data_IF_389554678060
#
_entry.id   IF_389554678060
#
_cell.length_a   1.000
_cell.length_b   1.000
_cell.length_c   1.000
_cell.angle_alpha   90.00
_cell.angle_beta   90.00
_cell.angle_gamma   90.00
#
_symmetry.space_group_name_H-M   'P 1'
#
loop_
_entity.id
_entity.type
_entity.pdbx_description
1 polymer ?
#
# COMPACT_ATOMS: atom_id res chain seq x y z
N UNK A 1 -22.97 11.19 16.43
CA UNK A 1 -22.19 12.99 16.46
C UNK A 1 -20.77 13.16 17.01
N UNK A 2 -20.27 11.86 18.00
CA UNK A 2 -19.27 12.27 18.85
C UNK A 2 -17.87 12.16 18.30
N UNK A 3 -17.88 11.19 17.13
CA UNK A 3 -16.38 10.61 16.60
C UNK A 3 -15.83 11.53 15.79
N UNK A 4 -16.27 12.82 14.76
CA UNK A 4 -15.60 13.45 14.10
C UNK A 4 -15.13 14.50 14.60
N UNK A 5 -15.39 14.98 15.70
CA UNK A 5 -15.04 16.38 16.78
C UNK A 5 -13.49 15.95 17.66
N UNK A 6 -13.78 14.55 18.02
CA UNK A 6 -12.68 13.88 18.71
C UNK A 6 -10.68 14.05 17.67
N UNK A 7 -11.10 13.88 16.28
CA UNK A 7 -10.23 13.92 15.43
C UNK A 7 -9.77 15.36 15.46
N UNK A 8 -10.99 16.39 15.31
CA UNK A 8 -10.77 17.62 14.85
C UNK A 8 -9.34 18.42 16.13
N UNK A 9 -9.93 17.84 17.50
CA UNK A 9 -9.01 17.95 18.64
C UNK A 9 -7.59 17.63 18.77
N UNK A 10 -7.75 15.84 18.13
CA UNK A 10 -6.15 15.68 18.76
C UNK A 10 -5.38 16.50 17.49
N UNK A 11 -5.68 16.56 16.14
CA UNK A 11 -4.94 17.19 14.99
C UNK A 11 -4.82 18.69 15.79
N UNK A 12 -5.54 19.43 16.22
CA UNK A 12 -5.61 20.83 16.56
C UNK A 12 -4.19 20.26 18.07
N UNK A 13 -3.50 19.07 18.48
CA UNK A 13 -2.90 18.96 19.71
C UNK A 13 -1.57 19.28 19.29
N UNK A 14 -1.58 18.49 17.82
CA UNK A 14 -0.28 18.28 17.23
C UNK A 14 0.39 19.28 15.91
N UNK A 15 -1.01 20.06 15.72
CA UNK A 15 -0.96 21.00 14.46
C UNK A 15 -0.04 20.58 13.29
N UNK A 16 -0.20 19.01 12.85
CA UNK A 16 0.07 18.40 11.74
C UNK A 16 -0.91 18.06 10.75
N UNK A 17 -1.58 18.51 9.57
CA UNK A 17 -2.18 18.26 8.82
C UNK A 17 -1.86 16.85 7.82
N UNK A 18 -2.61 16.18 8.10
CA UNK A 18 -2.12 15.14 7.33
C UNK A 18 -3.01 14.58 5.77
N UNK A 19 -4.12 15.31 5.32
CA UNK A 19 -3.97 15.81 4.32
C UNK A 19 -3.51 16.76 3.09
N UNK A 20 -2.59 17.69 4.29
CA UNK A 20 -1.90 18.85 3.52
C UNK A 20 -0.54 17.56 3.36
N UNK A 21 0.06 17.29 4.04
CA UNK A 21 1.23 16.37 4.22
C UNK A 21 1.01 14.97 2.69
N UNK A 22 0.11 14.58 2.93
CA UNK A 22 -0.38 13.40 1.82
C UNK A 22 -0.47 14.07 0.22
N UNK A 23 -0.90 15.07 0.24
CA UNK A 23 -0.85 15.73 -0.92
C UNK A 23 0.12 16.67 -1.53
N UNK A 24 1.23 17.18 -0.75
CA UNK A 24 2.41 17.73 -0.69
C UNK A 24 3.27 16.00 -1.16
N UNK A 25 2.76 15.17 -0.51
CA UNK A 25 3.58 13.69 -1.02
C UNK A 25 3.51 13.59 -2.51
N UNK A 26 1.99 13.33 -2.83
CA UNK A 26 1.74 12.50 -3.98
C UNK A 26 2.63 13.50 -4.88
N UNK A 27 2.25 14.90 -5.33
CA UNK A 27 3.01 15.83 -5.84
C UNK A 27 4.25 15.00 -6.72
N UNK A 28 5.16 15.45 -5.25
CA UNK A 28 6.49 14.83 -5.57
C UNK A 28 7.03 13.76 -5.81
N UNK A 29 5.78 12.46 -5.37
CA UNK A 29 5.88 11.40 -5.89
C UNK A 29 5.67 11.26 -7.63
N UNK A 30 4.54 12.20 -7.80
CA UNK A 30 4.01 11.72 -9.14
C UNK A 30 4.25 12.15 -10.12
N UNK A 31 5.43 13.38 -9.61
CA UNK A 31 6.61 14.29 -10.32
C UNK A 31 8.11 13.48 -10.69
N UNK A 32 8.21 12.09 -9.67
CA UNK A 32 9.72 11.60 -9.81
C UNK A 32 9.10 10.53 -10.34
N UNK A 33 7.63 9.66 -10.66
CA UNK A 33 7.11 8.54 -11.06
C UNK A 33 7.12 9.29 -12.92
N UNK A 34 6.50 10.31 -13.17
CA UNK A 34 6.51 11.04 -14.41
C UNK A 34 7.61 10.53 -15.34
N UNK A 35 9.00 10.83 -14.18
CA UNK A 35 10.21 11.33 -14.94
C UNK A 35 10.99 9.86 -15.04
N UNK A 36 10.45 8.71 -14.19
CA UNK A 36 11.11 7.36 -14.05
C UNK A 36 10.65 6.16 -15.73
N UNK A 37 9.52 6.94 -16.17
CA UNK A 37 9.48 5.95 -17.48
C UNK A 37 9.39 6.94 -18.19
N UNK A 38 10.42 6.96 -18.84
CA UNK A 38 11.13 8.20 -19.83
C UNK A 38 10.37 7.27 -21.40
N UNK A 39 9.70 8.10 -22.51
CA UNK A 39 9.23 7.41 -23.70
C UNK A 39 10.97 7.59 -24.31
N UNK A 40 10.49 5.93 -24.66
CA UNK A 40 11.52 5.49 -25.66
C UNK A 40 11.06 4.30 -26.41
N UNK A 41 11.70 3.79 -27.59
CA UNK A 41 11.70 2.84 -28.46
C UNK A 41 11.25 1.11 -27.79
N UNK A 42 10.60 0.31 -27.94
CA UNK A 42 9.14 0.72 -28.51
C UNK A 42 8.40 1.82 -27.71
N UNK A 43 7.52 2.42 -28.29
CA UNK A 43 7.38 3.52 -27.46
C UNK A 43 5.57 2.82 -26.82
N UNK A 44 5.08 2.08 -27.66
CA UNK A 44 3.83 1.33 -26.81
C UNK A 44 3.81 0.80 -25.18
N UNK A 45 4.57 0.56 -25.41
CA UNK A 45 5.19 -0.32 -23.82
C UNK A 45 5.33 1.22 -23.08
N UNK A 46 5.98 1.73 -22.99
CA UNK A 46 6.05 2.92 -22.44
C UNK A 46 5.29 3.89 -22.28
N UNK A 47 3.94 4.02 -23.04
CA UNK A 47 2.68 4.21 -22.60
C UNK A 47 1.83 3.84 -22.33
N UNK A 48 2.21 2.80 -22.68
CA UNK A 48 1.21 1.41 -21.49
C UNK A 48 1.39 1.17 -20.15
N UNK A 49 2.80 1.25 -19.45
CA UNK A 49 3.48 1.55 -18.47
C UNK A 49 2.89 3.29 -17.75
N UNK A 50 2.85 4.13 -18.57
CA UNK A 50 2.79 5.55 -18.24
C UNK A 50 1.07 5.85 -17.82
N UNK A 51 0.31 4.53 -18.55
CA UNK A 51 -1.19 5.03 -18.77
C UNK A 51 -1.80 4.64 -16.89
N UNK A 52 -1.24 3.29 -16.60
CA UNK A 52 -2.02 2.99 -15.24
C UNK A 52 -1.08 3.98 -14.16
N UNK A 53 0.55 3.66 -14.75
CA UNK A 53 1.17 4.50 -13.37
C UNK A 53 1.15 5.80 -12.54
N UNK A 54 0.40 6.71 -13.69
CA UNK A 54 -0.01 8.17 -13.81
C UNK A 54 -1.13 8.27 -13.98
N UNK A 55 -2.10 7.56 -13.66
CA UNK A 55 -3.85 7.09 -13.45
C UNK A 55 -3.90 7.83 -12.10
N UNK A 56 -2.70 8.38 -11.08
CA UNK A 56 -3.75 8.91 -9.91
C UNK A 56 -3.33 7.90 -8.68
N UNK A 57 -3.85 8.38 -7.75
CA UNK A 57 -3.81 7.30 -6.77
C UNK A 57 -3.77 8.00 -5.15
N UNK A 58 -3.85 7.51 -3.95
CA UNK A 58 -3.25 7.68 -2.66
C UNK A 58 -1.86 7.86 -2.19
N UNK A 59 -1.20 7.36 -3.48
CA UNK A 59 0.38 7.22 -2.98
C UNK A 59 1.04 6.43 -1.60
N UNK A 60 -0.49 6.11 -1.24
CA UNK A 60 0.16 5.46 0.40
C UNK A 60 1.61 4.84 0.54
N UNK A 61 1.53 3.95 -0.27
CA UNK A 61 3.08 3.18 -0.14
C UNK A 61 4.53 3.93 0.15
N UNK A 62 4.69 5.03 -1.33
CA UNK A 62 5.22 5.89 -1.42
C UNK A 62 5.46 6.56 -0.16
N UNK A 63 4.81 7.52 0.10
CA UNK A 63 4.63 8.32 1.59
C UNK A 63 5.12 7.87 2.31
N UNK A 64 4.88 6.30 3.01
CA UNK A 64 5.33 5.63 3.88
C UNK A 64 6.54 5.29 3.59
N UNK A 65 7.15 5.18 2.57
CA UNK A 65 8.65 4.76 2.49
C UNK A 65 9.63 6.23 3.00
N UNK A 66 8.94 7.23 2.06
CA UNK A 66 9.40 8.80 2.44
C UNK A 66 9.44 8.94 3.83
N UNK A 67 7.99 8.81 4.68
CA UNK A 67 8.09 8.79 6.27
C UNK A 67 8.87 8.49 6.94
N UNK A 68 8.91 6.78 6.76
CA UNK A 68 10.07 6.19 7.82
C UNK A 68 11.45 6.40 7.53
N UNK A 69 11.98 6.87 6.27
CA UNK A 69 13.06 7.09 5.79
C UNK A 69 13.43 8.35 7.04
N UNK A 70 12.38 9.84 6.78
CA UNK A 70 13.04 10.81 7.11
C UNK A 70 12.49 10.46 8.87
N UNK A 71 11.90 9.74 9.46
CA UNK A 71 11.49 9.36 10.77
C UNK A 71 12.70 9.00 11.27
N UNK A 72 14.03 7.90 10.67
CA UNK A 72 15.22 7.38 11.19
C UNK A 72 16.37 8.30 10.97
N UNK A 73 16.16 9.42 10.28
CA UNK A 73 16.85 10.73 10.05
C UNK A 73 17.69 10.60 9.00
N UNK A 74 17.19 9.83 7.38
CA UNK A 74 17.38 9.99 6.25
C UNK A 74 16.64 10.97 5.59
N UNK A 75 16.59 10.99 4.32
CA UNK A 75 16.36 12.02 3.68
C UNK A 75 14.99 11.38 2.65
N UNK A 76 14.52 12.44 1.96
CA UNK A 76 13.24 11.97 0.64
C UNK A 76 14.50 12.06 -0.70
N UNK A 77 15.46 12.41 -0.89
CA UNK A 77 16.20 11.97 -1.95
C UNK A 77 16.66 10.37 -1.64
N UNK A 78 17.03 9.90 -0.58
CA UNK A 78 17.72 8.38 -0.05
C UNK A 78 16.86 7.62 -0.87
N UNK A 79 15.37 8.09 -0.25
CA UNK A 79 14.24 7.25 -0.18
C UNK A 79 13.57 7.05 -1.70
N UNK A 80 13.06 8.06 -2.52
CA UNK A 80 12.23 8.50 -3.85
C UNK A 80 12.73 7.32 -4.70
N UNK A 81 13.65 7.18 -5.15
CA UNK A 81 14.03 5.49 -6.11
C UNK A 81 13.31 4.47 -5.76
N UNK A 82 12.97 4.42 -4.58
CA UNK A 82 12.71 3.15 -3.58
C UNK A 82 10.70 3.48 -3.86
N UNK A 83 10.54 4.46 -3.51
CA UNK A 83 9.28 4.89 -3.14
C UNK A 83 8.60 4.97 -4.59
N UNK A 84 9.22 4.97 -5.70
CA UNK A 84 8.90 4.65 -7.10
C UNK A 84 8.47 3.14 -7.47
N UNK A 85 9.60 2.78 -6.70
CA UNK A 85 9.65 1.18 -7.42
C UNK A 85 8.59 0.66 -6.94
N UNK A 86 7.77 0.72 -5.39
CA UNK A 86 7.14 0.58 -4.75
C UNK A 86 5.51 0.75 -6.01
N UNK A 87 5.63 1.87 -5.81
CA UNK A 87 4.41 2.19 -6.57
C UNK A 87 4.37 1.65 -8.18
N UNK A 88 5.64 1.59 -8.80
CA UNK A 88 5.44 0.15 -9.71
C UNK A 88 5.12 -0.60 -9.83
N UNK A 89 5.46 -1.68 -8.52
CA UNK A 89 5.48 -2.79 -8.03
C UNK A 89 3.59 -2.90 -7.44
N UNK A 90 2.99 -1.76 -7.63
CA UNK A 90 2.04 -1.23 -7.20
C UNK A 90 0.90 -1.76 -8.48
N UNK A 91 1.37 -0.91 -9.26
CA UNK A 91 1.03 -0.44 -10.67
C UNK A 91 0.71 -1.90 -11.23
N UNK A 92 1.76 -2.43 -11.31
CA UNK A 92 1.94 -3.61 -12.00
C UNK A 92 0.63 -4.80 -11.49
N UNK A 93 0.83 -5.16 -10.45
CA UNK A 93 -0.21 -5.74 -9.37
C UNK A 93 -1.84 -5.71 -10.13
N UNK A 94 -1.63 -4.19 -9.83
CA UNK A 94 -3.39 -4.01 -10.68
C UNK A 94 -4.09 -3.91 -11.66
N UNK A 95 -2.43 -3.96 -13.22
CA UNK A 95 -2.75 -4.09 -14.29
C UNK A 95 -3.21 -5.58 -14.25
N UNK A 96 -2.07 -6.30 -13.49
CA UNK A 96 -2.75 -7.75 -13.75
C UNK A 96 -3.68 -8.19 -13.42
N UNK A 97 -4.38 -7.65 -11.47
CA UNK A 97 -5.13 -7.99 -11.27
C UNK A 97 -6.63 -7.84 -12.35
N UNK A 98 -6.74 -6.45 -13.37
CA UNK A 98 -7.71 -6.48 -13.91
C UNK A 98 -7.79 -7.14 -15.28
N UNK A 99 -6.82 -7.92 -15.95
CA UNK A 99 -6.79 -9.21 -16.48
C UNK A 99 -8.23 -9.94 -16.42
N UNK A 100 -8.74 -9.95 -17.68
CA UNK A 100 -9.50 -11.45 -18.22
C UNK A 100 -9.72 -12.42 -17.29
N UNK A 101 -8.48 -13.11 -16.91
CA UNK A 101 -7.82 -14.17 -16.06
C UNK A 101 -8.21 -13.97 -14.50
N UNK A 102 -8.31 -12.66 -14.37
CA UNK A 102 -8.53 -12.31 -12.87
C UNK A 102 -9.73 -11.94 -12.73
N UNK A 103 -9.54 -10.35 -12.09
CA UNK A 103 -10.53 -9.91 -11.53
C UNK A 103 -11.76 -9.42 -12.70
N UNK A 104 -11.62 -9.30 -13.84
CA UNK A 104 -11.79 -9.00 -14.77
C UNK A 104 -12.55 -7.69 -15.34
N UNK A 105 -11.67 -6.85 -14.62
CA UNK A 105 -12.28 -5.58 -14.37
C UNK A 105 -12.47 -4.57 -15.14
N UNK A 106 -13.54 -3.67 -16.15
CA UNK A 106 -13.41 -2.68 -16.65
C UNK A 106 -12.62 -1.15 -16.73
N UNK A 107 -12.83 -1.13 -15.45
CA UNK A 107 -12.69 0.20 -15.01
C UNK A 107 -11.82 0.55 -13.58
N UNK A 108 -10.80 1.21 -13.72
CA UNK A 108 -10.55 1.69 -12.42
C UNK A 108 -9.67 2.78 -12.36
N UNK A 109 -9.75 4.22 -11.45
CA UNK A 109 -9.77 4.85 -10.95
C UNK A 109 -10.82 5.89 -11.99
N UNK A 110 -11.64 5.10 -11.95
CA UNK A 110 -12.56 6.53 -13.56
C UNK A 110 -11.93 6.20 -14.52
N UNK A 111 -11.09 5.75 -14.88
CA UNK A 111 -10.43 5.27 -16.45
C UNK A 111 -10.63 3.82 -17.00
N UNK A 112 -10.64 3.41 -18.41
CA UNK A 112 -10.65 1.97 -18.49
C UNK A 112 -9.28 1.42 -18.06
N UNK A 113 -8.97 0.13 -17.35
CA UNK A 113 -8.37 -0.72 -17.34
C UNK A 113 -7.66 -0.77 -18.48
N UNK A 114 -6.16 -1.02 -17.89
CA UNK A 114 -5.14 -1.46 -19.54
C UNK A 114 -5.51 -1.87 -20.38
N UNK A 115 -5.81 -3.51 -20.17
CA UNK A 115 -5.69 -4.29 -21.22
C UNK A 115 -6.82 -3.59 -21.92
N UNK A 116 -8.00 -3.24 -21.95
CA UNK A 116 -9.24 -2.90 -22.34
C UNK A 116 -8.60 -1.48 -23.41
N UNK A 117 -7.37 -0.58 -22.92
CA UNK A 117 -6.69 0.41 -23.87
C UNK A 117 -5.79 -0.23 -24.97
N UNK A 118 -5.11 -1.49 -24.64
CA UNK A 118 -3.80 -1.87 -25.48
C UNK A 118 -3.80 -3.12 -25.50
N UNK A 119 -4.63 -3.88 -25.13
CA UNK A 119 -4.55 -5.39 -25.64
C UNK A 119 -4.27 -6.24 -24.17
N UNK A 120 -4.22 -7.32 -23.87
CA UNK A 120 -4.13 -8.10 -23.01
C UNK A 120 -2.65 -8.57 -22.95
N UNK A 121 -2.48 -8.60 -23.96
CA UNK A 121 -0.75 -9.14 -24.46
C UNK A 121 0.31 -7.66 -23.92
N UNK A 122 -0.51 -6.47 -24.29
CA UNK A 122 0.43 -5.57 -23.35
C UNK A 122 0.13 -5.24 -22.23
N UNK A 123 -1.09 -5.57 -21.90
CA UNK A 123 -1.24 -5.20 -20.50
C UNK A 123 -0.32 -6.26 -19.48
N UNK A 124 0.17 -7.40 -19.75
CA UNK A 124 0.42 -8.46 -19.44
C UNK A 124 2.11 -7.99 -19.59
N UNK A 125 2.74 -7.37 -20.21
CA UNK A 125 4.23 -7.05 -20.86
C UNK A 125 4.56 -5.66 -19.77
N UNK A 126 3.45 -4.77 -19.72
CA UNK A 126 2.92 -3.42 -18.70
C UNK A 126 3.51 -4.07 -17.55
N UNK A 127 3.22 -4.66 -17.36
CA UNK A 127 3.48 -5.31 -15.76
C UNK A 127 4.49 -6.02 -15.60
N UNK A 128 5.27 -6.74 -16.36
CA UNK A 128 6.33 -7.50 -16.68
C UNK A 128 7.54 -6.30 -16.71
N UNK A 129 7.13 -5.58 -17.55
CA UNK A 129 8.21 -4.05 -17.37
C UNK A 129 8.40 -3.44 -16.34
N UNK A 130 7.23 -3.17 -15.74
CA UNK A 130 6.50 -2.39 -14.11
C UNK A 130 8.04 -2.84 -13.13
N UNK A 131 7.56 -4.46 -13.03
CA UNK A 131 7.82 -5.56 -12.02
C UNK A 131 9.93 -4.97 -12.22
N UNK A 132 9.87 -5.54 -13.48
CA UNK A 132 11.86 -5.13 -13.64
C UNK A 132 12.66 -3.88 -13.66
N UNK A 133 11.98 -3.09 -14.14
CA UNK A 133 12.31 -1.55 -13.61
C UNK A 133 12.37 -1.06 -12.30
N UNK A 134 11.20 -1.71 -11.81
CA UNK A 134 11.55 -1.44 -10.14
C UNK A 134 12.49 -2.00 -9.83
N UNK A 135 13.34 -2.70 -9.82
CA UNK A 135 14.16 -2.93 -8.91
C UNK A 135 15.64 -2.27 -9.66
N UNK A 136 15.61 -2.57 -10.87
CA UNK A 136 16.35 -1.69 -11.36
C UNK A 136 16.81 -0.06 -11.01
N UNK A 137 15.88 0.19 -11.03
CA UNK A 137 15.18 1.70 -10.98
C UNK A 137 16.00 1.92 -9.23
N UNK A 138 15.80 0.86 -8.28
CA UNK A 138 16.12 0.67 -6.96
C UNK A 138 17.98 0.77 -6.84
N UNK A 139 18.41 0.43 -7.44
CA UNK A 139 19.68 0.11 -7.37
C UNK A 139 20.76 0.90 -8.49
N UNK A 140 19.88 1.60 -9.44
CA UNK A 140 20.39 2.54 -10.34
C UNK A 140 20.74 4.10 -9.44
N UNK A 141 19.16 4.48 -9.03
CA UNK A 141 18.51 6.08 -8.88
C UNK A 141 19.25 5.92 -7.34
N UNK A 142 19.25 5.30 -6.08
CA UNK A 142 20.03 5.51 -5.04
C UNK A 142 20.94 6.02 -4.31
N UNK A 143 21.37 7.09 -4.59
CA UNK A 143 22.25 7.68 -4.16
C UNK A 143 22.78 8.37 -2.18
N UNK A 144 23.76 8.46 -2.06
CA UNK A 144 24.16 8.64 -0.75
C UNK A 144 23.56 7.73 0.28
N UNK A 145 23.60 6.16 0.08
CA UNK A 145 23.30 5.30 1.10
C UNK A 145 24.31 4.24 0.96
N UNK A 146 24.49 3.75 1.85
CA UNK A 146 25.45 2.08 1.65
C UNK A 146 24.98 1.10 0.59
N UNK A 147 26.20 0.54 0.04
CA UNK A 147 25.57 -0.21 -0.92
C UNK A 147 24.65 -1.55 -0.64
N UNK A 148 25.42 -1.92 0.42
CA UNK A 148 24.58 -3.35 1.61
C UNK A 148 23.31 -2.75 1.88
N UNK A 149 22.86 -1.57 1.94
CA UNK A 149 21.38 -1.33 2.63
C UNK A 149 20.66 -1.01 1.22
N UNK A 150 20.78 -0.72 0.08
CA UNK A 150 20.26 -0.90 -1.10
C UNK A 150 19.96 -2.53 -1.16
N UNK A 151 21.43 -3.15 -1.33
CA UNK A 151 21.02 -4.53 -1.31
C UNK A 151 20.11 -5.12 -0.66
N UNK A 152 20.36 -5.04 0.57
CA UNK A 152 18.94 -5.66 1.67
C UNK A 152 17.25 -4.42 1.38
N UNK A 153 17.27 -3.92 0.85
CA UNK A 153 16.12 -3.07 0.20
C UNK A 153 15.84 -3.73 -0.89
N UNK A 154 16.40 -4.22 -1.54
CA UNK A 154 16.02 -5.09 -2.86
C UNK A 154 15.41 -6.45 -2.59
N UNK A 155 16.36 -6.93 -1.64
CA UNK A 155 15.38 -8.64 -0.92
C UNK A 155 14.84 -8.16 -0.32
N UNK A 156 14.38 -7.07 0.43
CA UNK A 156 13.06 -6.94 1.06
C UNK A 156 12.14 -6.27 0.77
N UNK A 157 11.89 -6.09 -0.91
CA UNK A 157 11.08 -5.73 -1.73
C UNK A 157 10.66 -6.94 -2.87
N UNK A 158 11.94 -7.58 -2.56
CA UNK A 158 11.69 -8.96 -3.95
C UNK A 158 10.80 -10.19 -3.09
N UNK A 159 11.32 -10.22 -1.79
CA UNK A 159 10.51 -11.07 -1.00
C UNK A 159 8.99 -10.52 -0.72
N UNK A 160 8.68 -9.23 -0.50
CA UNK A 160 6.90 -8.88 -0.13
C UNK A 160 6.23 -8.81 -1.56
N UNK A 161 7.13 -8.78 -2.46
CA UNK A 161 6.21 -8.84 -4.25
C UNK A 161 6.36 -10.34 -4.23
N UNK A 162 7.23 -11.44 -4.60
CA UNK A 162 7.21 -12.76 -4.72
C UNK A 162 6.23 -13.82 -4.46
N UNK A 163 6.64 -15.36 -4.25
CA UNK A 163 5.90 -16.12 -3.74
C UNK A 163 5.57 -16.07 -2.39
N UNK A 164 6.08 -15.63 -1.59
CA UNK A 164 6.55 -15.35 -0.05
C UNK A 164 5.47 -13.81 0.63
N UNK A 165 4.87 -13.29 -0.75
CA UNK A 165 4.17 -12.02 -0.30
C UNK A 165 2.76 -11.80 -1.22
N UNK A 166 2.80 -10.70 -2.00
CA UNK A 166 1.65 -10.55 -2.84
C UNK A 166 1.56 -11.74 -3.71
N UNK A 167 2.23 -11.71 -4.34
CA UNK A 167 1.95 -13.16 -5.42
C UNK A 167 1.50 -14.47 -4.77
N UNK A 168 2.22 -14.88 -3.30
CA UNK A 168 1.54 -15.65 -2.59
C UNK A 168 0.00 -15.49 -2.14
N UNK A 169 -0.09 -14.42 -1.94
CA UNK A 169 -1.88 -14.21 -0.81
C UNK A 169 -2.38 -13.75 -2.45
N UNK A 170 -2.06 -13.61 -3.43
CA UNK A 170 -2.81 -13.64 -5.01
C UNK A 170 -3.44 -14.93 -4.75
N UNK A 171 -2.43 -16.09 -5.15
CA UNK A 171 -2.72 -17.36 -5.50
C UNK A 171 -3.29 -17.86 -4.30
N UNK A 172 -3.22 -17.75 -2.93
CA UNK A 172 -4.58 -18.20 -2.05
C UNK A 172 -6.12 -17.35 -2.10
N UNK A 173 -6.18 -16.30 -2.42
CA UNK A 173 -6.74 -15.29 -2.37
C UNK A 173 -7.77 -16.16 -3.55
N UNK A 174 -7.47 -16.11 -4.77
CA UNK A 174 -8.05 -16.96 -6.16
C UNK A 174 -8.33 -18.42 -6.07
N UNK A 175 -7.73 -19.01 -5.24
CA UNK A 175 -7.83 -20.50 -4.59
C UNK A 175 -9.18 -20.49 -3.86
N UNK A 176 -9.39 -19.13 -2.65
CA UNK A 176 -10.75 -19.25 -2.01
C UNK A 176 -11.98 -18.74 -2.39
N UNK A 177 -11.87 -17.66 -3.60
CA UNK A 177 -13.10 -17.64 -4.59
C UNK A 177 -13.79 -18.73 -4.06
N UNK A 178 -15.51 -18.37 -3.82
CA UNK A 178 -16.32 -19.45 -3.81
C UNK A 178 -16.10 -20.42 -2.63
N UNK A 179 -15.45 -20.60 -2.03
CA UNK A 179 -15.17 -21.55 -0.71
C UNK A 179 -15.68 -21.14 0.28
N UNK A 180 -16.79 -22.09 0.97
CA UNK A 180 -17.68 -21.51 2.18
C UNK A 180 -16.68 -21.97 3.64
N UNK A 181 -15.52 -22.84 3.32
CA UNK A 181 -14.75 -22.97 4.68
C UNK A 181 -13.46 -22.58 4.62
N UNK A 182 -13.69 -20.94 3.90
CA UNK A 182 -12.15 -20.55 4.49
C UNK A 182 -12.70 -19.68 5.90
N UNK A 183 -11.63 -20.13 6.83
CA UNK A 183 -11.69 -19.67 8.23
C UNK A 183 -10.87 -18.52 8.09
N UNK A 184 -10.42 -18.07 9.55
CA UNK A 184 -10.19 -16.75 10.15
C UNK A 184 -8.33 -16.90 9.86
N UNK A 185 -7.76 -18.01 9.59
CA UNK A 185 -6.63 -18.11 9.51
C UNK A 185 -6.22 -17.90 7.69
N UNK A 186 -6.65 -18.33 7.47
CA UNK A 186 -6.55 -18.28 5.71
C UNK A 186 -6.74 -16.83 5.23
N UNK A 187 -7.75 -16.10 5.56
CA UNK A 187 -8.31 -14.79 5.49
C UNK A 187 -6.73 -13.97 6.17
N UNK A 188 -6.48 -14.28 6.81
CA UNK A 188 -5.23 -13.18 7.57
C UNK A 188 -4.16 -13.63 6.77
N UNK A 189 -3.88 -14.77 6.40
CA UNK A 189 -2.75 -15.13 5.37
C UNK A 189 -2.89 -14.32 3.98
N UNK A 190 -3.94 -14.13 3.80
CA UNK A 190 -4.34 -13.42 2.15
C UNK A 190 -4.38 -11.88 2.58
N UNK A 191 -4.35 -11.18 3.73
CA UNK A 191 -4.37 -9.84 4.17
C UNK A 191 -2.82 -9.08 4.66
N UNK A 192 -2.28 -10.17 4.63
CA UNK A 192 -1.12 -10.10 5.29
C UNK A 192 -0.19 -10.33 3.96
N UNK A 193 -0.41 -11.21 3.24
CA UNK A 193 0.50 -11.69 2.35
C UNK A 193 0.26 -10.78 0.82
N UNK A 194 -0.92 -10.49 0.42
CA UNK A 194 -1.92 -9.79 -0.61
C UNK A 194 -1.52 -8.52 -0.64
N UNK A 195 -1.98 -7.80 0.98
CA UNK A 195 -2.20 -6.21 0.97
C UNK A 195 -0.91 -5.70 1.53
N UNK A 196 -0.74 -6.59 2.70
CA UNK A 196 0.26 -5.44 4.04
C UNK A 196 1.67 -6.07 3.98
N UNK A 197 2.11 -7.03 3.07
CA UNK A 197 3.61 -7.25 3.02
C UNK A 197 4.38 -6.14 1.90
N UNK A 198 3.55 -5.60 1.11
CA UNK A 198 3.88 -3.96 0.21
C UNK A 198 3.83 -2.81 0.99
N UNK A 199 2.98 -3.00 2.38
CA UNK A 199 2.68 -1.73 3.18
C UNK A 199 4.05 -2.00 3.93
N UNK A 200 4.31 -3.26 4.30
CA UNK A 200 5.30 -3.41 5.39
C UNK A 200 6.83 -3.36 4.56
N UNK A 201 6.88 -3.66 3.21
CA UNK A 201 8.28 -3.26 2.95
C UNK A 201 8.76 -1.90 2.07
N UNK A 202 7.28 -1.38 2.21
CA UNK A 202 7.38 0.36 2.07
C UNK A 202 8.39 0.98 3.64
N UNK A 203 7.47 0.83 4.33
CA UNK A 203 8.23 1.13 5.40
C UNK A 203 9.30 0.35 6.06
N UNK A 204 9.66 -0.67 6.02
CA UNK A 204 10.73 -1.17 6.36
C UNK A 204 11.91 -0.85 5.55
N UNK A 205 11.76 -0.79 4.07
CA UNK A 205 12.59 -0.05 3.23
C UNK A 205 12.86 1.69 3.66
N UNK A 206 12.68 2.47 3.75
CA UNK A 206 12.41 3.28 4.04
C UNK A 206 13.42 3.52 5.05
N UNK A 207 12.84 2.92 6.56
CA UNK A 207 13.85 2.78 7.46
C UNK A 207 15.37 2.40 7.06
N UNK A 208 15.55 1.61 6.61
CA UNK A 208 16.72 0.75 5.78
C UNK A 208 17.58 1.47 5.54
N UNK A 209 16.97 2.63 4.19
CA UNK A 209 17.86 3.95 3.39
C UNK A 209 17.80 4.88 4.51
N UNK A 210 16.93 5.08 5.58
CA UNK A 210 17.36 6.26 6.64
C UNK A 210 18.61 5.90 7.44
N UNK A 211 19.40 5.24 7.16
CA UNK A 211 19.77 4.38 8.25
C UNK A 211 19.72 3.69 9.52
N UNK A 212 18.66 2.84 9.75
CA UNK A 212 18.30 2.61 10.72
C UNK A 212 18.82 1.70 11.39
N UNK A 213 18.92 1.29 12.89
CA UNK A 213 19.73 0.02 13.52
C UNK A 213 18.49 -1.60 13.50
N UNK A 214 18.98 -2.48 13.95
CA UNK A 214 17.86 -3.57 13.52
C UNK A 214 16.94 -3.01 14.89
N UNK A 215 16.87 -2.66 15.78
CA UNK A 215 15.72 -2.55 16.60
C UNK A 215 14.40 -1.98 16.37
N UNK A 216 14.92 -0.85 15.13
CA UNK A 216 14.19 0.12 14.86
C UNK A 216 13.47 -0.34 13.98
N UNK A 217 14.06 -1.36 12.35
CA UNK A 217 13.49 -1.95 11.82
C UNK A 217 12.72 -2.93 11.68
N UNK A 218 12.75 -3.71 13.07
CA UNK A 218 11.87 -4.97 14.03
C UNK A 218 10.69 -3.76 14.14
N UNK A 219 10.85 -2.25 15.28
CA UNK A 219 9.80 -2.17 15.35
C UNK A 219 8.66 -1.35 14.37
N UNK A 220 9.08 -0.73 13.21
CA UNK A 220 8.98 -0.18 11.97
C UNK A 220 8.20 -1.24 11.21
N UNK A 221 8.57 -2.64 11.30
CA UNK A 221 8.03 -3.80 10.65
C UNK A 221 6.97 -4.32 11.36
N UNK A 222 6.94 -4.14 12.72
CA UNK A 222 5.49 -4.75 13.86
C UNK A 222 4.48 -3.54 13.66
N UNK A 223 5.04 -2.16 13.26
CA UNK A 223 4.00 -1.21 13.30
C UNK A 223 3.43 -1.09 11.73
N UNK A 224 4.05 -1.61 11.12
CA UNK A 224 3.58 -1.73 9.58
C UNK A 224 2.72 -3.18 8.89
N UNK A 225 3.01 -4.19 9.61
CA UNK A 225 1.88 -5.24 10.34
C UNK A 225 0.82 -4.85 10.28
N UNK A 226 0.26 -4.74 11.73
CA UNK A 226 -0.34 -3.41 12.25
C UNK A 226 -1.13 -2.43 11.75
N UNK A 227 -0.90 -2.16 11.12
CA UNK A 227 -1.80 -0.60 9.56
C UNK A 227 -2.18 -2.14 8.76
N UNK A 228 -1.14 -2.70 8.40
CA UNK A 228 -1.70 -3.50 7.30
C UNK A 228 -3.00 -4.26 7.37
N UNK A 229 -2.74 -5.07 8.25
CA UNK A 229 -3.78 -5.96 8.79
C UNK A 229 -5.34 -4.61 9.29
N UNK A 230 -4.99 -4.02 9.67
CA UNK A 230 -6.15 -3.23 10.18
C UNK A 230 -6.47 -2.25 8.87
N UNK A 231 -5.92 -1.78 7.64
CA UNK A 231 -6.57 -1.28 6.60
C UNK A 231 -7.81 -2.53 6.08
N UNK A 232 -7.54 -3.49 6.14
CA UNK A 232 -8.17 -4.27 5.47
C UNK A 232 -9.13 -5.15 6.73
N UNK A 233 -9.23 -4.81 7.66
CA UNK A 233 -10.13 -5.11 9.04
C UNK A 233 -11.32 -3.95 8.44
N UNK A 234 -10.68 -2.93 8.46
CA UNK A 234 -11.91 -1.62 8.05
C UNK A 234 -12.51 -1.71 6.74
N UNK A 235 -11.97 -2.38 5.76
CA UNK A 235 -12.07 -2.32 4.66
C UNK A 235 -13.50 -3.16 4.21
N UNK A 236 -12.89 -4.61 5.12
CA UNK A 236 -14.21 -5.30 5.03
C UNK A 236 -15.23 -4.99 6.30
N UNK A 237 -15.29 -3.97 6.86
CA UNK A 237 -16.29 -3.39 8.08
C UNK A 237 -16.85 -2.31 7.28
N UNK A 238 -16.17 -1.84 6.46
CA UNK A 238 -16.89 -0.29 5.32
C UNK A 238 -18.15 -0.71 4.11
N UNK A 239 -17.10 -2.33 3.75
CA UNK A 239 -18.25 -3.00 2.88
C UNK A 239 -19.36 -3.31 3.28
N UNK A 240 -19.68 -3.68 4.24
CA UNK A 240 -20.37 -3.78 5.29
C UNK A 240 -21.81 -2.18 5.50
N UNK A 241 -20.88 -1.65 5.99
CA UNK A 241 -21.42 -0.43 6.77
C UNK A 241 -21.55 1.12 6.06
N UNK A 242 -20.94 1.17 5.08
CA UNK A 242 -20.72 2.23 3.83
C UNK A 242 -21.68 2.00 2.84
N UNK A 243 -21.96 3.15 2.19
CA UNK A 243 -22.94 3.45 1.24
C UNK A 243 -22.00 3.48 -0.14
N UNK A 244 -22.80 3.04 -1.47
CA UNK A 244 -21.90 3.07 -2.82
C UNK A 244 -21.63 4.68 -2.95
N UNK A 245 -22.19 5.80 -2.38
CA UNK A 245 -21.96 7.06 -2.54
C UNK A 245 -20.53 6.83 -1.69
N UNK A 246 -20.22 6.81 -0.58
CA UNK A 246 -19.58 6.69 0.20
C UNK A 246 -18.17 6.22 0.31
N UNK A 247 -17.95 5.09 -0.40
CA UNK A 247 -17.43 4.11 -0.87
C UNK A 247 -16.84 4.26 -2.03
N UNK A 248 -17.74 5.04 -3.24
CA UNK A 248 -16.87 5.47 -4.58
C UNK A 248 -16.77 3.91 -5.27
N UNK A 249 -17.04 2.89 -4.63
CA UNK A 249 -17.39 1.78 -5.46
C UNK A 249 -18.97 0.82 -4.90
N UNK A 250 -18.87 0.23 -5.71
CA UNK A 250 -20.06 -0.44 -5.43
C UNK A 250 -20.01 -1.72 -3.62
N UNK A 251 -20.93 -0.86 -2.90
CA UNK A 251 -21.17 -1.82 -1.65
C UNK A 251 -21.59 -3.02 -1.68
N UNK A 252 -20.89 -3.81 -0.09
CA UNK A 252 -21.55 -5.09 -0.25
C UNK A 252 -21.26 -6.12 -1.42
N UNK A 253 -19.91 -5.84 -2.18
CA UNK A 253 -19.48 -6.69 -3.22
C UNK A 253 -18.84 -7.72 -2.77
N UNK A 254 -18.30 -7.95 -1.33
CA UNK A 254 -17.77 -9.12 -1.01
C UNK A 254 -19.04 -10.11 -0.34
N UNK A 255 -20.06 -9.71 0.05
CA UNK A 255 -21.07 -10.58 0.49
C UNK A 255 -22.45 -11.01 -0.96
N UNK A 256 -22.15 -10.59 -2.18
CA UNK A 256 -22.67 -10.22 -3.38
C UNK A 256 -21.70 -12.07 -4.16
N UNK A 257 -20.03 -12.00 -4.17
CA UNK A 257 -19.56 -13.28 -4.10
C UNK A 257 -19.33 -14.40 -2.99
N UNK A 258 -19.73 -13.88 -1.85
CA UNK A 258 -19.89 -15.17 -0.82
C UNK A 258 -18.32 -14.86 -0.18
N UNK A 259 -17.65 -13.58 -0.12
CA UNK A 259 -16.42 -13.55 0.11
C UNK A 259 -15.50 -13.63 1.21
N UNK A 260 -15.23 -14.29 2.24
CA UNK A 260 -15.16 -14.60 3.39
C UNK A 260 -14.17 -12.93 3.90
N UNK A 261 -15.03 -12.52 4.80
CA UNK A 261 -14.22 -11.27 5.74
C UNK A 261 -14.05 -11.71 7.32
N UNK A 262 -13.23 -10.25 7.77
CA UNK A 262 -13.54 -10.46 9.47
C UNK A 262 -14.96 -10.41 9.93
N UNK A 263 -15.85 -9.35 9.57
CA UNK A 263 -17.21 -9.09 10.19
C UNK A 263 -18.06 -10.43 9.42
N UNK A 264 -17.45 -11.15 8.62
CA UNK A 264 -18.82 -12.23 8.25
C UNK A 264 -18.44 -13.77 9.22
N UNK A 265 -16.75 -13.74 9.42
CA UNK A 265 -16.10 -14.81 10.86
C UNK A 265 -16.12 -14.48 12.10
N UNK A 266 -16.02 -13.24 11.93
CA UNK A 266 -15.76 -13.15 13.82
C UNK A 266 -17.20 -11.84 14.32
N UNK A 267 -18.18 -11.53 13.02
CA UNK A 267 -19.01 -10.21 13.17
C UNK A 267 -18.67 -8.93 13.55
N UNK A 268 -19.21 -8.47 13.29
CA UNK A 268 -19.01 -6.80 13.05
C UNK A 268 -18.40 -6.11 14.39
N UNK A 269 -18.88 -5.83 15.76
CA UNK A 269 -18.41 -5.40 16.80
C UNK A 269 -16.88 -6.19 17.18
N UNK A 270 -17.20 -7.26 16.55
CA UNK A 270 -15.56 -8.00 17.53
C UNK A 270 -14.17 -7.29 16.17
N UNK A 271 -14.57 -7.29 14.84
CA UNK A 271 -13.85 -6.66 13.86
C UNK A 271 -13.36 -5.25 14.03
N UNK A 272 -14.48 -4.54 14.67
CA UNK A 272 -14.42 -3.02 15.30
C UNK A 272 -13.24 -3.20 16.58
N UNK A 273 -13.61 -3.89 16.99
CA UNK A 273 -12.15 -4.15 18.72
C UNK A 273 -10.91 -3.93 17.93
N UNK A 274 -10.72 -5.29 17.17
CA UNK A 274 -9.49 -5.74 16.21
C UNK A 274 -8.70 -4.62 15.68
N UNK A 275 -9.22 -3.99 15.10
CA UNK A 275 -8.77 -2.87 14.42
C UNK A 275 -8.46 -1.66 15.31
N UNK A 276 -9.33 -1.43 16.44
CA UNK A 276 -8.33 -0.60 17.56
C UNK A 276 -7.69 -1.45 18.14
N UNK A 277 -7.36 -2.09 18.49
CA UNK A 277 -6.34 -3.26 19.07
C UNK A 277 -4.92 -3.00 17.66
N UNK A 278 -5.07 -3.30 16.58
CA UNK A 278 -4.20 -3.16 15.57
C UNK A 278 -3.81 -2.14 15.92
N UNK A 279 -4.62 -0.70 15.75
CA UNK A 279 -4.05 0.68 15.49
C UNK A 279 -3.27 0.80 17.10
N UNK A 280 -3.59 0.69 18.32
CA UNK A 280 -2.62 0.68 19.10
C UNK A 280 -1.39 0.12 19.58
N UNK A 281 -1.44 -1.04 19.11
CA UNK A 281 -0.38 -1.56 19.11
C UNK A 281 0.93 -0.95 17.81
N UNK A 282 0.13 -0.29 16.63
CA UNK A 282 0.81 0.41 15.69
C UNK A 282 1.80 1.44 16.30
N UNK A 283 0.48 2.32 17.09
CA UNK A 283 0.94 3.54 17.34
C UNK A 283 1.94 3.27 18.73
N UNK A 284 2.03 2.01 19.54
CA UNK A 284 2.87 1.82 20.59
C UNK A 284 4.22 1.68 19.97
N UNK A 285 4.43 1.12 19.05
CA UNK A 285 5.94 1.49 17.98
C UNK A 285 6.28 2.57 17.61
N UNK A 286 5.40 3.54 18.18
CA UNK A 286 6.39 5.00 17.60
C UNK A 286 6.60 5.71 18.82
N UNK A 287 6.02 5.50 19.30
CA UNK A 287 5.92 5.81 21.41
C UNK A 287 7.64 6.35 21.82
N UNK A 288 8.83 5.71 20.97
CA UNK A 288 9.98 6.26 21.35
C UNK A 288 11.22 7.23 20.35
N UNK A 289 9.94 7.44 19.27
CA UNK A 289 10.38 8.75 18.55
C UNK A 289 10.36 9.81 18.51
N UNK A 290 11.02 10.79 18.16
CA UNK A 290 10.75 12.10 17.76
C UNK A 290 9.46 12.95 17.58
N UNK A 291 8.29 13.25 18.40
CA UNK A 291 6.79 13.18 17.83
C UNK A 291 6.62 13.66 16.63
N UNK A 292 7.46 14.88 16.58
CA UNK A 292 7.23 15.80 14.73
C UNK A 292 7.64 14.57 13.91
N UNK A 293 9.16 13.72 13.83
CA UNK A 293 9.20 12.52 12.90
C UNK A 293 7.83 11.84 12.86
N UNK A 294 7.25 11.70 13.85
CA UNK A 294 6.71 10.08 13.82
C UNK A 294 5.50 10.91 13.90
N UNK A 295 5.22 12.02 13.62
CA UNK A 295 3.56 12.55 12.78
C UNK A 295 2.93 12.17 12.11
N UNK A 296 3.79 12.07 10.87
CA UNK A 296 2.94 11.27 9.78
C UNK A 296 2.58 10.13 9.81
N UNK A 297 3.41 9.13 10.34
CA UNK A 297 3.12 7.66 10.62
C UNK A 297 2.03 7.61 11.56
N UNK A 298 1.83 8.01 12.94
CA UNK A 298 0.62 8.46 13.73
C UNK A 298 -0.20 8.86 12.81
N UNK A 299 -0.51 9.83 11.89
CA UNK A 299 -1.55 10.34 11.58
C UNK A 299 -1.89 9.52 10.59
N UNK A 300 -1.39 8.94 9.75
CA UNK A 300 -2.46 7.52 8.95
C UNK A 300 -2.80 7.00 9.67
N UNK A 301 -2.04 5.93 11.07
CA UNK A 301 -2.98 4.92 11.68
C UNK A 301 -3.90 5.58 12.01
N UNK A 302 -4.27 6.60 12.30
CA UNK A 302 -5.60 7.25 12.53
C UNK A 302 -6.37 7.73 11.27
N UNK A 303 -5.95 7.75 10.68
CA UNK A 303 -6.63 7.58 9.01
C UNK A 303 -7.35 6.79 8.70
N UNK A 304 -6.81 5.49 8.73
CA UNK A 304 -6.62 4.01 8.21
C UNK A 304 -7.71 3.58 9.46
N UNK A 305 -8.24 4.41 10.68
CA UNK A 305 -9.49 4.30 11.48
C UNK A 305 -10.48 4.59 11.21
N UNK A 306 -10.26 5.67 10.82
CA UNK A 306 -11.51 6.88 10.59
C UNK A 306 -11.92 7.06 9.22
N UNK A 307 -11.26 6.60 8.29
CA UNK A 307 -11.66 6.52 6.70
C UNK A 307 -13.15 5.76 6.53
N UNK A 308 -13.65 6.44 5.27
CA UNK A 308 -14.94 6.53 5.07
C UNK A 308 -15.07 5.57 3.62
N UNK A 309 -13.57 5.59 2.98
CA UNK A 309 -13.32 4.99 1.96
C UNK A 309 -11.97 4.27 0.85
#
# INVERSE_FOLDING_TARGET
MCTAETSVEEQKKTGFDFNQYMGERAKLIDAALDKSVPMQYPEVINESMRYSLLAGGKRVRPALCLASCELVGGSIDQAMPTACALEMIHTMSLIHDDLPSMDNDDFRRGKPTNHKVYGEEMAILAGDALLSLSFEYIARETKGVDAQRVLQVIVEVGKSVGSEGLVGGQVVDIKSEGDSSVGLDTLKYIHEHKTAALLESAVVSGAILGGAGQEDIDRLRKYSRSIGLAFQVVDDILDITATTEELGKTAGKDLAVAKATYSSLVGLERSKEIAEELIADAKAQLASYDPAKAAPLYALAEYIKMRKN
#
